data_IF_069274686365
#
_entry.id   IF_069274686365
#
_cell.length_a   1.000
_cell.length_b   1.000
_cell.length_c   1.000
_cell.angle_alpha   90.00
_cell.angle_beta   90.00
_cell.angle_gamma   90.00
#
_symmetry.space_group_name_H-M   'P 1'
#
loop_
_entity.id
_entity.type
_entity.pdbx_description
1 polymer ?
#
# COMPACT_ATOMS: atom_id res chain seq x y z
N UNK A 1 1.97 -16.99 0.86
CA UNK A 1 1.98 -16.42 2.17
C UNK A 1 1.60 -15.12 1.79
N UNK A 2 1.00 -14.75 2.21
CA UNK A 2 0.29 -13.11 1.98
C UNK A 2 1.18 -11.79 2.40
N UNK A 3 1.24 -11.19 1.00
CA UNK A 3 1.99 -10.07 0.89
C UNK A 3 1.26 -8.84 1.09
N UNK A 4 1.27 -7.78 2.21
CA UNK A 4 0.83 -6.83 2.54
C UNK A 4 1.59 -5.88 2.17
N UNK A 5 1.05 -4.71 1.25
CA UNK A 5 1.79 -3.53 1.04
C UNK A 5 1.43 -2.69 2.16
N UNK A 6 2.75 -1.85 2.50
CA UNK A 6 2.59 -0.46 3.24
C UNK A 6 2.66 0.71 2.18
N UNK A 7 2.04 1.82 2.42
CA UNK A 7 2.38 2.54 1.40
C UNK A 7 3.58 3.31 2.19
N UNK A 8 4.40 4.12 2.24
CA UNK A 8 5.82 4.73 2.16
C UNK A 8 5.79 5.99 1.12
N UNK A 9 4.75 6.69 1.35
CA UNK A 9 5.02 8.07 0.55
C UNK A 9 5.67 9.16 1.13
N UNK A 10 5.37 9.22 2.14
CA UNK A 10 6.24 9.90 3.28
C UNK A 10 6.34 9.40 5.10
N UNK A 11 7.28 9.50 5.65
CA UNK A 11 7.33 9.39 7.11
C UNK A 11 8.24 8.14 7.24
N UNK A 12 7.84 7.45 8.72
CA UNK A 12 8.39 6.34 9.03
C UNK A 12 7.23 5.46 8.84
N UNK A 13 7.11 4.15 8.06
CA UNK A 13 6.51 2.80 8.32
C UNK A 13 7.03 1.60 9.10
N UNK A 14 7.77 2.15 9.70
CA UNK A 14 8.62 0.55 10.44
C UNK A 14 7.69 0.24 11.62
N UNK A 15 6.39 0.84 12.34
CA UNK A 15 5.49 -0.06 13.02
C UNK A 15 4.10 -0.57 12.55
N UNK A 16 3.93 -0.04 11.43
CA UNK A 16 2.97 -0.91 10.63
C UNK A 16 3.87 -2.18 10.02
N UNK A 17 4.91 -1.84 9.33
CA UNK A 17 6.04 -3.40 8.86
C UNK A 17 5.80 -4.46 10.09
N UNK A 18 6.27 -3.53 11.46
CA UNK A 18 6.29 -4.83 12.09
C UNK A 18 4.81 -5.22 12.44
N UNK A 19 3.66 -4.29 12.70
CA UNK A 19 2.13 -4.94 12.96
C UNK A 19 2.21 -6.24 11.74
N UNK A 20 2.28 -6.21 10.88
CA UNK A 20 2.26 -6.95 9.98
C UNK A 20 2.52 -8.10 9.89
N UNK A 21 4.22 -8.16 10.24
CA UNK A 21 4.69 -9.34 10.19
C UNK A 21 4.62 -10.10 11.85
N UNK A 22 4.07 -9.75 12.93
CA UNK A 22 3.36 -10.08 14.16
C UNK A 22 1.88 -10.81 13.58
N UNK A 23 1.28 -10.26 12.53
CA UNK A 23 0.22 -11.21 11.94
C UNK A 23 0.38 -12.81 11.28
N UNK A 24 1.82 -12.81 10.57
CA UNK A 24 2.26 -13.37 10.22
C UNK A 24 2.46 -13.53 8.33
N UNK A 25 2.58 -12.09 8.16
CA UNK A 25 2.31 -11.50 6.63
C UNK A 25 3.29 -10.75 6.50
N UNK A 26 3.53 -11.03 4.90
CA UNK A 26 5.11 -9.96 4.44
C UNK A 26 4.90 -8.40 4.31
N UNK A 27 5.59 -7.94 4.77
CA UNK A 27 5.23 -6.42 4.59
C UNK A 27 6.25 -5.63 3.39
N UNK A 28 5.51 -5.29 2.71
CA UNK A 28 6.06 -4.82 1.46
C UNK A 28 6.22 -3.19 1.20
N UNK A 29 6.98 -2.39 1.19
CA UNK A 29 7.33 -0.75 1.12
C UNK A 29 6.25 -0.69 0.03
N UNK A 30 5.24 -0.04 -0.42
CA UNK A 30 4.73 0.44 -1.38
C UNK A 30 4.58 2.24 -1.82
N UNK A 31 5.86 2.66 -2.72
CA UNK A 31 6.19 4.03 -3.17
C UNK A 31 5.94 4.35 -4.51
N UNK A 32 5.39 3.46 -5.18
CA UNK A 32 4.87 3.55 -6.79
C UNK A 32 3.29 2.74 -6.60
N UNK A 33 3.01 3.09 -8.00
CA UNK A 33 1.52 1.89 -8.46
C UNK A 33 2.24 0.68 -8.74
N UNK A 34 3.21 0.68 -9.27
CA UNK A 34 3.58 0.16 -9.55
C UNK A 34 3.98 -1.35 -8.89
N UNK A 35 4.78 -1.20 -7.37
CA UNK A 35 4.55 -1.95 -6.49
C UNK A 35 2.84 -2.23 -5.88
N UNK A 36 2.65 -1.85 -6.05
CA UNK A 36 0.80 -2.72 -6.29
C UNK A 36 0.27 -3.92 -6.69
N UNK A 37 1.46 -4.06 -8.08
CA UNK A 37 1.16 -5.48 -8.76
C UNK A 37 2.24 -6.88 -7.61
N UNK A 38 2.24 -6.70 -6.75
CA UNK A 38 3.50 -7.41 -6.43
C UNK A 38 3.04 -7.97 -4.80
N UNK A 39 1.70 -7.19 -4.07
CA UNK A 39 1.07 -7.29 -3.08
C UNK A 39 -0.56 -8.03 -3.29
N UNK A 40 -0.92 -8.70 -1.79
CA UNK A 40 -2.45 -8.96 -2.12
C UNK A 40 -3.08 -7.91 -1.14
N UNK A 41 -2.73 -7.14 -0.26
CA UNK A 41 -3.32 -6.07 0.02
C UNK A 41 -2.54 -4.53 0.78
N UNK A 42 -3.73 -3.67 0.44
CA UNK A 42 -2.57 -2.24 0.72
C UNK A 42 -3.39 -1.96 2.21
N UNK A 43 -1.98 -1.41 3.12
CA UNK A 43 -2.56 -1.00 4.49
C UNK A 43 -2.29 0.78 4.37
N UNK A 44 -3.63 1.23 4.67
CA UNK A 44 -2.92 2.91 4.94
C UNK A 44 -2.06 3.77 5.79
N UNK A 45 -1.00 3.47 5.97
CA UNK A 45 0.38 3.97 6.82
C UNK A 45 -0.04 5.37 7.01
N UNK A 46 -0.70 6.37 7.57
CA UNK A 46 -0.85 7.87 7.81
C UNK A 46 -0.82 8.73 6.58
N UNK A 47 -2.45 8.92 6.13
CA UNK A 47 -2.58 9.62 4.98
C UNK A 47 -3.26 10.85 5.74
N UNK A 48 -2.60 11.86 4.92
CA UNK A 48 -3.68 13.18 4.71
C UNK A 48 -5.02 12.90 3.60
N UNK A 49 -5.99 13.81 3.82
CA UNK A 49 -7.39 13.40 3.00
C UNK A 49 -7.04 13.17 1.56
N UNK A 50 -5.83 14.13 1.12
CA UNK A 50 -6.07 14.74 -0.45
C UNK A 50 -4.78 13.36 -0.82
N UNK A 51 -4.12 12.41 0.16
CA UNK A 51 -3.21 11.00 -0.51
C UNK A 51 -4.03 10.10 -0.65
N UNK A 52 -5.08 10.25 0.24
CA UNK A 52 -6.24 9.01 0.26
C UNK A 52 -6.70 9.24 -1.51
N UNK A 53 -7.29 10.20 -1.67
CA UNK A 53 -8.12 10.29 -2.92
C UNK A 53 -7.04 10.50 -4.29
N UNK A 54 -5.74 10.32 -4.05
CA UNK A 54 -4.37 10.84 -5.50
C UNK A 54 -4.72 8.68 -5.36
N UNK A 55 -4.55 7.79 -3.87
CA UNK A 55 -4.27 6.50 -4.38
C UNK A 55 -5.71 6.05 -4.65
N UNK A 56 -6.88 6.11 -4.36
CA UNK A 56 -8.15 6.21 -4.95
C UNK A 56 -8.36 6.30 -6.74
N UNK A 57 -7.71 7.42 -6.91
CA UNK A 57 -7.39 7.89 -8.33
C UNK A 57 -6.22 6.84 -9.16
N UNK A 58 -5.59 6.97 -8.71
CA UNK A 58 -4.52 6.15 -9.08
C UNK A 58 -4.68 4.49 -8.94
N UNK A 59 -5.31 3.95 -8.53
CA UNK A 59 -6.05 2.42 -8.34
C UNK A 59 -7.26 2.51 -9.09
N UNK A 60 -7.83 3.14 -9.39
CA UNK A 60 -9.17 3.23 -10.43
C UNK A 60 -8.49 3.65 -11.77
N UNK A 61 -7.55 4.40 -12.05
CA UNK A 61 -7.08 4.71 -13.07
C UNK A 61 -5.94 3.05 -14.05
N UNK A 62 -5.33 2.22 -13.15
CA UNK A 62 -4.78 1.03 -12.78
C UNK A 62 -5.98 0.04 -13.12
N UNK A 63 -7.01 0.06 -12.85
CA UNK A 63 -8.71 -1.28 -13.07
C UNK A 63 -9.15 -0.29 -14.19
N UNK A 64 -9.36 0.38 -14.33
CA UNK A 64 -10.45 1.17 -15.59
C UNK A 64 -9.86 0.68 -16.80
N UNK A 65 -8.17 0.65 -17.06
CA UNK A 65 -7.71 0.48 -18.35
C UNK A 65 -7.53 -1.10 -18.92
N UNK A 66 -7.62 -2.29 -17.23
CA UNK A 66 -7.97 -3.45 -17.69
C UNK A 66 -9.10 -4.40 -18.16
N UNK A 67 -10.28 -2.97 -18.30
CA UNK A 67 -12.11 -3.64 -18.73
C UNK A 67 -12.24 -3.07 -20.55
#
# INVERSE_FOLDING_TARGET
>A
MSSIGVLALQGDVREHSLAIQRVGALATQVRRVDDLKSIDAITSSFFTKEQEIELTKAIRSYYTIII
#
